data_IF_107151010049
#
_entry.id   IF_107151010049
#
_cell.length_a   1.000
_cell.length_b   1.000
_cell.length_c   1.000
_cell.angle_alpha   90.00
_cell.angle_beta   90.00
_cell.angle_gamma   90.00
#
_symmetry.space_group_name_H-M   'P 1'
#
loop_
_entity.id
_entity.type
_entity.pdbx_description
1 polymer ?
#
# COMPACT_ATOMS: atom_id res chain seq x y z
N UNK A 1 -13.40 -2.91 10.43
CA UNK A 1 -12.35 -2.24 9.77
C UNK A 1 -11.17 -1.89 11.35
N UNK A 2 -10.19 -2.37 11.33
CA UNK A 2 -8.77 -2.49 11.90
C UNK A 2 -7.72 -1.46 11.55
N UNK A 3 -7.04 -0.76 12.33
CA UNK A 3 -5.88 0.05 12.06
C UNK A 3 -4.81 -0.42 13.27
N UNK A 4 -4.04 -0.96 12.25
CA UNK A 4 -2.45 -1.60 13.09
C UNK A 4 -1.91 -0.34 13.72
N UNK A 5 -1.21 -0.09 14.54
CA UNK A 5 -0.35 0.92 14.99
C UNK A 5 1.13 0.43 15.27
N UNK A 6 1.31 -1.11 14.80
CA UNK A 6 2.78 -1.51 14.82
C UNK A 6 3.81 -0.66 14.18
N UNK A 7 3.55 -0.40 12.85
CA UNK A 7 4.29 0.16 12.06
C UNK A 7 4.35 1.74 12.12
N UNK A 8 3.49 2.31 12.91
CA UNK A 8 3.64 3.90 12.71
C UNK A 8 4.71 4.48 13.88
N UNK A 9 5.00 5.34 12.92
CA UNK A 9 6.19 6.42 13.68
C UNK A 9 6.74 6.54 15.08
N UNK A 10 7.76 6.83 14.81
CA UNK A 10 8.66 6.91 16.60
C UNK A 10 9.74 5.85 16.83
N UNK A 11 9.98 5.82 15.33
CA UNK A 11 11.02 5.04 15.23
C UNK A 11 12.73 5.35 16.21
N UNK A 12 13.56 4.12 16.30
CA UNK A 12 14.58 4.66 17.09
C UNK A 12 14.62 4.80 18.43
N UNK A 13 13.26 4.24 18.88
CA UNK A 13 12.40 4.30 20.36
C UNK A 13 13.63 3.15 21.23
N UNK A 14 14.10 2.26 20.66
CA UNK A 14 14.23 0.68 21.73
C UNK A 14 13.58 -0.11 21.75
N UNK A 15 12.42 0.03 20.90
CA UNK A 15 11.04 -1.02 21.60
C UNK A 15 11.90 -2.06 20.89
N UNK A 16 12.31 -2.36 20.07
CA UNK A 16 12.92 -3.56 19.23
C UNK A 16 13.94 -3.83 19.97
N UNK A 17 14.79 -5.28 20.34
CA UNK A 17 15.91 -5.33 21.05
C UNK A 17 16.86 -5.80 19.69
N UNK A 18 18.31 -5.16 20.11
CA UNK A 18 19.10 -5.21 19.40
C UNK A 18 19.35 -6.50 18.36
N UNK A 19 19.48 -7.34 19.50
CA UNK A 19 19.76 -9.18 19.02
C UNK A 19 18.48 -9.29 17.82
N UNK A 20 17.26 -8.51 18.02
CA UNK A 20 16.17 -8.71 16.89
C UNK A 20 15.93 -7.68 15.80
N UNK A 21 17.09 -6.95 15.81
CA UNK A 21 16.86 -5.53 14.56
C UNK A 21 17.81 -6.49 13.41
N UNK A 22 16.93 -5.95 11.80
CA UNK A 22 17.00 -6.33 11.01
C UNK A 22 17.93 -4.99 10.61
N UNK A 23 19.03 -5.33 9.95
CA UNK A 23 19.66 -4.19 9.35
C UNK A 23 20.49 -4.25 7.61
N UNK A 24 20.20 -3.38 7.59
CA UNK A 24 19.98 -3.24 6.25
C UNK A 24 20.89 -2.38 5.67
N UNK A 25 22.40 -2.82 4.44
CA UNK A 25 23.35 -1.45 4.30
C UNK A 25 22.21 -0.82 3.18
N UNK A 26 22.44 0.63 2.97
CA UNK A 26 22.18 1.48 2.02
C UNK A 26 23.53 2.17 1.38
N UNK A 27 24.12 1.72 1.42
CA UNK A 27 25.44 1.88 0.85
C UNK A 27 26.44 3.54 1.69
N UNK A 28 25.81 3.53 2.64
CA UNK A 28 25.77 4.95 3.57
C UNK A 28 26.37 4.90 5.20
N UNK A 29 25.67 5.94 6.13
CA UNK A 29 25.87 5.49 7.38
C UNK A 29 24.51 5.00 7.63
N UNK A 30 24.93 3.84 8.69
CA UNK A 30 23.69 3.16 9.23
C UNK A 30 22.79 3.98 10.08
N UNK A 31 21.15 3.61 9.33
CA UNK A 31 19.88 4.18 10.04
C UNK A 31 19.32 3.53 11.09
N UNK A 32 19.34 3.80 12.28
CA UNK A 32 18.22 2.80 13.32
C UNK A 32 16.98 3.28 12.98
N UNK A 33 16.79 4.62 12.61
CA UNK A 33 15.18 4.75 12.43
C UNK A 33 14.90 3.52 11.15
N UNK A 34 15.51 3.44 9.94
CA UNK A 34 15.19 2.79 9.15
C UNK A 34 15.50 0.93 9.48
N UNK A 35 16.32 0.59 9.96
CA UNK A 35 16.78 -0.21 10.80
C UNK A 35 15.15 -0.92 11.36
N UNK A 36 14.97 -0.20 12.77
CA UNK A 36 13.61 -0.64 13.13
C UNK A 36 12.07 -1.08 12.47
N UNK A 37 12.05 0.79 11.52
CA UNK A 37 11.14 0.49 10.49
C UNK A 37 11.44 -0.79 9.61
N UNK A 38 11.79 -1.15 9.45
CA UNK A 38 12.52 -2.63 8.18
C UNK A 38 11.69 -3.97 9.45
N UNK A 39 12.14 -3.89 10.34
CA UNK A 39 11.84 -4.84 11.31
C UNK A 39 10.96 -4.80 11.59
N UNK A 40 10.05 -3.89 11.65
CA UNK A 40 8.63 -3.24 12.13
C UNK A 40 8.24 -3.96 10.95
N UNK A 41 8.10 -4.16 9.76
CA UNK A 41 7.48 -4.25 8.85
C UNK A 41 7.19 -5.74 8.61
N UNK A 42 8.69 -6.72 8.73
CA UNK A 42 8.69 -7.72 8.70
C UNK A 42 8.19 -8.50 9.63
N UNK A 43 8.05 -8.09 10.93
CA UNK A 43 7.32 -8.73 11.99
C UNK A 43 5.45 -8.67 11.56
N UNK A 44 5.03 -7.61 11.08
CA UNK A 44 3.54 -7.30 10.54
C UNK A 44 3.42 -7.67 9.18
N UNK A 45 4.43 -8.77 8.05
CA UNK A 45 4.37 -9.47 7.27
C UNK A 45 3.80 -10.76 7.53
N UNK A 46 5.10 -11.23 8.85
CA UNK A 46 5.08 -12.66 9.78
C UNK A 46 3.50 -12.86 10.29
N UNK A 47 2.62 -11.92 10.87
CA UNK A 47 1.51 -11.53 11.79
C UNK A 47 0.39 -11.56 10.50
N UNK A 48 0.69 -10.96 9.31
CA UNK A 48 -0.22 -10.78 8.42
C UNK A 48 -0.28 -12.53 7.82
N UNK A 49 0.72 -12.99 7.49
CA UNK A 49 0.85 -14.49 6.97
C UNK A 49 -0.21 -15.54 7.75
N UNK A 50 0.20 -15.15 9.26
CA UNK A 50 -0.31 -16.29 10.27
C UNK A 50 -1.67 -16.08 10.29
N UNK A 51 -2.09 -14.45 10.26
CA UNK A 51 -3.57 -14.59 10.56
C UNK A 51 -4.42 -14.64 8.84
N UNK A 52 -3.50 -15.14 7.77
CA UNK A 52 -4.27 -15.25 6.73
C UNK A 52 -4.63 -16.92 6.39
N UNK A 53 -3.64 -17.12 6.63
CA UNK A 53 -3.47 -18.98 7.42
C UNK A 53 -4.77 -19.48 8.41
N UNK A 54 -5.20 -18.57 9.44
CA UNK A 54 -6.02 -18.95 9.83
C UNK A 54 -7.78 -18.98 9.38
N UNK A 55 -7.53 -17.29 8.43
CA UNK A 55 -8.92 -17.41 7.61
C UNK A 55 -9.13 -17.94 6.98
N UNK A 56 -7.96 -18.95 6.22
CA UNK A 56 -8.08 -19.72 5.12
C UNK A 56 -8.96 -21.42 5.24
N UNK A 57 -8.85 -21.15 6.86
CA UNK A 57 -9.14 -22.38 7.50
C UNK A 57 -11.00 -22.36 7.78
N UNK A 58 -11.25 -20.89 7.14
CA UNK A 58 -12.83 -21.16 7.68
C UNK A 58 -13.82 -21.30 6.63
N UNK A 59 -15.11 -22.00 7.05
CA UNK A 59 -15.90 -22.12 5.40
C UNK A 59 -16.51 -20.78 5.04
N UNK A 60 -16.61 -20.02 5.72
CA UNK A 60 -17.49 -18.93 5.40
C UNK A 60 -16.84 -17.90 4.36
N UNK A 61 -17.30 -17.41 3.44
CA UNK A 61 -16.31 -16.84 2.52
C UNK A 61 -15.73 -15.23 3.21
N UNK A 62 -14.91 -15.23 2.90
CA UNK A 62 -14.04 -13.89 3.58
C UNK A 62 -12.90 -13.04 3.07
N UNK A 63 -13.38 -12.00 2.54
CA UNK A 63 -12.46 -11.02 2.11
C UNK A 63 -12.10 -9.95 2.93
N UNK A 64 -10.05 -10.28 2.68
CA UNK A 64 -9.75 -8.77 3.14
C UNK A 64 -8.89 -8.22 2.36
N UNK A 65 -9.10 -6.65 2.51
CA UNK A 65 -8.31 -5.73 1.78
C UNK A 65 -7.49 -4.98 2.72
N UNK A 66 -5.76 -5.16 2.89
CA UNK A 66 -4.87 -4.42 3.29
C UNK A 66 -4.44 -3.52 3.07
N UNK A 67 -4.04 -1.93 3.10
CA UNK A 67 -3.30 -1.24 2.64
C UNK A 67 -2.52 -0.25 3.72
N UNK A 68 -1.69 0.26 3.13
CA UNK A 68 -0.96 1.52 3.78
C UNK A 68 -1.95 2.89 3.57
N UNK A 69 -1.69 3.48 4.70
CA UNK A 69 -2.13 4.97 4.42
C UNK A 69 -1.31 5.77 4.07
N UNK A 70 -0.37 5.81 4.54
CA UNK A 70 1.29 6.72 3.85
C UNK A 70 2.43 6.08 4.56
N UNK A 71 3.39 6.73 4.01
CA UNK A 71 5.12 6.63 4.04
C UNK A 71 5.16 6.83 5.15
N UNK A 72 6.52 6.15 5.94
CA UNK A 72 7.49 6.72 7.00
C UNK A 72 7.52 8.48 6.46
N UNK A 73 8.15 8.81 7.00
CA UNK A 73 8.41 10.33 7.34
C UNK A 73 9.53 10.19 7.33
N UNK A 74 10.87 9.31 6.97
CA UNK A 74 12.02 9.35 6.12
C UNK A 74 11.97 8.61 5.05
N UNK A 75 10.91 8.67 3.99
CA UNK A 75 10.89 8.02 3.01
C UNK A 75 12.16 8.74 1.92
N UNK A 76 12.28 9.88 2.13
CA UNK A 76 13.73 10.10 1.22
C UNK A 76 14.70 9.54 1.67
N UNK A 77 14.83 8.98 2.48
CA UNK A 77 16.29 8.78 2.92
C UNK A 77 15.99 6.89 2.14
N UNK A 78 15.00 6.31 2.01
CA UNK A 78 14.94 5.45 1.55
C UNK A 78 14.75 5.00 -0.54
N UNK A 79 14.52 6.01 -0.84
CA UNK A 79 14.69 6.25 -2.35
C UNK A 79 14.66 7.77 -2.68
N UNK A 80 16.33 7.98 -2.09
CA UNK A 80 17.02 9.30 -2.28
C UNK A 80 16.36 9.67 -4.33
N UNK A 81 15.74 10.50 -3.97
CA UNK A 81 15.12 11.45 -5.76
C UNK A 81 16.69 11.76 -5.96
N UNK A 82 17.09 11.36 -7.46
CA UNK A 82 18.03 11.47 -8.02
C UNK A 82 19.30 12.99 -7.05
N UNK A 83 20.44 12.56 -7.57
CA UNK A 83 21.54 13.89 -7.51
C UNK A 83 20.99 14.96 -8.52
N UNK A 84 20.02 14.83 -9.26
CA UNK A 84 19.85 16.16 -10.60
C UNK A 84 19.41 17.55 -10.04
N UNK A 85 20.34 18.81 -10.52
CA UNK A 85 19.82 19.75 -10.52
C UNK A 85 18.10 20.31 -11.44
N UNK A 86 17.47 18.77 -11.68
CA UNK A 86 16.84 18.81 -13.16
C UNK A 86 15.38 19.43 -11.68
N UNK A 87 14.28 20.04 -12.18
CA UNK A 87 12.82 19.92 -11.54
C UNK A 87 12.70 18.77 -11.06
N UNK A 88 11.79 18.18 -10.27
CA UNK A 88 11.33 16.81 -10.14
C UNK A 88 10.18 16.52 -11.00
N UNK A 89 10.13 15.49 -11.42
CA UNK A 89 8.84 15.18 -12.80
C UNK A 89 7.89 14.48 -11.77
N UNK A 90 6.60 14.87 -12.36
CA UNK A 90 4.85 14.52 -11.84
C UNK A 90 5.34 12.43 -10.87
N UNK A 91 6.19 11.73 -11.75
CA UNK A 91 6.44 10.37 -11.68
C UNK A 91 7.07 10.45 -9.95
N UNK A 92 8.21 11.26 -9.89
CA UNK A 92 9.51 11.22 -8.85
C UNK A 92 8.31 12.09 -7.41
N UNK A 93 6.96 12.87 -7.54
CA UNK A 93 6.16 13.58 -6.79
C UNK A 93 5.20 12.08 -6.41
N UNK A 94 5.06 11.22 -6.87
CA UNK A 94 3.95 10.25 -6.68
C UNK A 94 4.80 8.94 -5.63
N UNK A 95 5.93 9.03 -5.85
CA UNK A 95 6.79 8.09 -5.18
C UNK A 95 6.64 8.64 -3.79
N UNK A 96 6.33 9.38 -3.29
CA UNK A 96 6.45 10.04 -1.29
C UNK A 96 4.84 9.20 -1.47
N UNK A 97 3.92 8.92 -2.30
CA UNK A 97 2.48 8.63 -1.77
C UNK A 97 2.08 6.97 -2.22
N UNK A 98 3.24 6.19 -2.80
CA UNK A 98 3.12 4.82 -3.15
C UNK A 98 3.16 3.75 -1.63
N UNK A 99 1.79 3.56 -1.48
CA UNK A 99 2.11 2.45 -0.53
C UNK A 99 1.26 1.27 -1.13
N UNK A 100 0.94 -0.31 -0.47
CA UNK A 100 1.11 -1.14 -0.86
C UNK A 100 -0.40 -1.35 -0.76
N UNK A 101 -1.29 -2.40 -1.50
CA UNK A 101 -2.31 -2.69 -0.99
C UNK A 101 -2.49 -4.17 -1.44
N UNK A 102 -3.93 -4.93 -0.56
CA UNK A 102 -3.77 -6.18 -0.86
C UNK A 102 -5.59 -6.59 -0.81
N UNK A 103 -6.04 -7.27 -1.85
CA UNK A 103 -7.07 -7.85 -1.88
C UNK A 103 -6.94 -9.34 -1.65
N UNK A 104 -7.20 -10.12 -0.51
CA UNK A 104 -7.38 -11.68 -0.29
C UNK A 104 -8.59 -12.29 0.01
N UNK A 105 -8.89 -13.55 -0.81
CA UNK A 105 -10.12 -14.34 -0.30
C UNK A 105 -9.59 -16.14 0.31
N UNK A 106 -10.72 -16.57 1.14
CA UNK A 106 -10.37 -17.75 0.79
C UNK A 106 -11.35 -18.14 0.41
N UNK A 107 -12.13 -17.90 -0.73
CA UNK A 107 -13.21 -18.45 -1.58
C UNK A 107 -12.54 -18.55 -3.07
N UNK A 108 -12.73 -19.79 -4.10
CA UNK A 108 -12.06 -19.99 -4.99
C UNK A 108 -12.53 -19.10 -6.01
N UNK A 109 -14.13 -19.12 -5.24
CA UNK A 109 -15.12 -18.49 -6.86
C UNK A 109 -14.82 -16.73 -7.03
N UNK A 110 -14.23 -16.54 -5.35
CA UNK A 110 -14.48 -14.71 -5.59
C UNK A 110 -12.94 -14.29 -5.54
N UNK A 111 -11.61 -15.60 -5.65
CA UNK A 111 -10.40 -15.51 -5.86
C UNK A 111 -10.00 -15.14 -7.77
N UNK A 112 -11.10 -15.31 -8.25
CA UNK A 112 -11.06 -15.39 -10.12
C UNK A 112 -11.23 -14.26 -10.19
N UNK A 113 -12.00 -13.25 -9.57
CA UNK A 113 -12.41 -11.35 -9.16
C UNK A 113 -11.26 -10.91 -9.07
N UNK A 114 -10.19 -11.25 -8.01
CA UNK A 114 -9.16 -10.91 -7.48
C UNK A 114 -8.16 -10.91 -8.55
N UNK A 115 -7.86 -9.91 -8.94
CA UNK A 115 -6.47 -9.90 -10.10
C UNK A 115 -5.48 -9.52 -9.95
N UNK A 116 -4.13 -9.74 -10.13
CA UNK A 116 -3.34 -8.50 -9.90
C UNK A 116 -3.25 -7.00 -10.08
N UNK A 117 -3.59 -6.20 -9.35
CA UNK A 117 -4.27 -4.70 -9.82
C UNK A 117 -2.97 -4.12 -10.09
N UNK A 118 -3.24 -2.88 -11.39
CA UNK A 118 -2.07 -2.04 -11.01
C UNK A 118 -2.34 -0.88 -10.31
N UNK A 119 -1.63 0.22 -10.18
CA UNK A 119 -1.29 1.25 -9.42
C UNK A 119 -2.99 2.18 -9.61
N UNK A 120 -3.22 2.56 -8.10
CA UNK A 120 -4.46 2.60 -7.89
C UNK A 120 -4.90 3.78 -6.99
N UNK A 121 -6.01 4.72 -7.05
CA UNK A 121 -5.85 5.46 -5.44
C UNK A 121 -6.72 4.28 -4.32
N UNK A 122 -6.78 5.08 -3.60
CA UNK A 122 -7.18 4.43 -2.20
C UNK A 122 -8.73 5.14 -2.19
N UNK A 123 -9.47 5.94 -2.69
CA UNK A 123 -10.58 6.76 -2.99
C UNK A 123 -11.65 5.30 -4.28
N UNK A 124 -10.56 4.47 -4.65
CA UNK A 124 -11.21 3.70 -5.67
C UNK A 124 -11.14 1.99 -5.07
N UNK A 125 -10.78 2.15 -3.82
CA UNK A 125 -10.31 0.56 -3.02
C UNK A 125 -11.58 0.43 -2.61
N UNK A 126 -12.56 1.21 -2.32
CA UNK A 126 -13.62 0.26 -1.15
C UNK A 126 -15.02 -0.29 -2.58
N UNK A 127 -14.90 0.13 -3.69
CA UNK A 127 -15.48 0.03 -4.83
C UNK A 127 -15.18 -1.33 -5.42
N UNK A 128 -13.39 -1.53 -5.59
CA UNK A 128 -12.91 -2.61 -6.03
C UNK A 128 -13.01 -3.76 -4.95
N UNK A 129 -13.16 -3.48 -4.14
CA UNK A 129 -13.06 -4.27 -2.81
C UNK A 129 -14.50 -5.28 -3.14
N UNK A 130 -15.63 -4.31 -3.08
CA UNK A 130 -16.89 -4.57 -3.16
C UNK A 130 -17.42 -5.50 -4.41
N UNK A 131 -16.62 -4.93 -5.53
CA UNK A 131 -17.09 -5.63 -6.75
C UNK A 131 -16.28 -6.86 -6.72
N UNK A 132 -14.69 -7.53 -6.19
CA UNK A 132 -14.05 -8.63 -5.85
C UNK A 132 -14.67 -9.62 -5.03
N UNK A 133 -15.62 -9.05 -4.30
CA UNK A 133 -16.52 -9.62 -2.73
C UNK A 133 -18.01 -10.13 -4.11
N UNK A 134 -18.13 -9.95 -5.05
CA UNK A 134 -19.01 -10.02 -5.60
C UNK A 134 -20.82 -9.37 -5.00
N UNK A 135 -20.33 -8.17 -4.37
CA UNK A 135 -21.09 -7.75 -3.93
C UNK A 135 -21.93 -6.40 -4.39
N UNK A 136 -23.15 -5.82 -4.55
CA UNK A 136 -23.73 -5.11 -5.84
C UNK A 136 -23.10 -3.10 -4.77
N UNK A 137 -23.09 -2.78 -5.91
CA UNK A 137 -22.37 -1.23 -6.06
C UNK A 137 -23.73 -0.62 -5.72
N UNK A 138 -23.73 0.44 -4.82
CA UNK A 138 -24.76 1.43 -5.24
C UNK A 138 -24.04 2.81 -6.13
N UNK A 139 -24.75 3.66 -6.46
CA UNK A 139 -24.63 4.46 -7.20
C UNK A 139 -23.14 5.41 -7.40
N UNK A 140 -22.93 5.91 -6.16
CA UNK A 140 -21.54 6.37 -5.79
C UNK A 140 -20.39 5.26 -5.78
N UNK A 141 -20.09 4.09 -5.30
CA UNK A 141 -19.42 3.25 -5.84
C UNK A 141 -19.33 2.44 -6.86
N UNK A 142 -20.58 2.55 -8.02
CA UNK A 142 -20.81 2.24 -9.63
C UNK A 142 -19.94 3.55 -10.19
N UNK A 143 -19.92 4.51 -9.84
CA UNK A 143 -19.51 5.69 -10.43
C UNK A 143 -17.85 5.97 -10.12
N UNK A 144 -17.84 5.79 -8.97
CA UNK A 144 -16.11 5.74 -9.04
C UNK A 144 -15.64 4.08 -9.53
N UNK A 145 -15.94 3.02 -9.52
CA UNK A 145 -15.69 1.83 -10.32
C UNK A 145 -15.13 2.05 -11.77
N UNK A 146 -16.29 3.11 -12.57
CA UNK A 146 -16.52 3.21 -13.84
C UNK A 146 -15.24 4.84 -13.94
N UNK A 147 -15.04 5.21 -13.13
CA UNK A 147 -14.41 6.24 -13.34
C UNK A 147 -12.67 5.69 -13.11
N UNK A 148 -12.42 5.05 -12.39
CA UNK A 148 -11.05 4.54 -12.45
C UNK A 148 -10.86 4.05 -13.70
N UNK A 149 -11.25 3.20 -14.45
CA UNK A 149 -11.32 2.97 -15.98
C UNK A 149 -10.72 4.24 -16.74
N UNK A 150 -10.93 5.49 -16.77
CA UNK A 150 -10.25 6.55 -17.18
C UNK A 150 -9.25 7.34 -16.89
N UNK A 151 -9.45 7.52 -14.87
CA UNK A 151 -8.23 7.17 -14.34
C UNK A 151 -7.95 6.73 -13.04
N UNK A 152 -7.16 5.62 -13.07
CA UNK A 152 -6.55 4.71 -12.75
C UNK A 152 -6.27 4.78 -11.10
N UNK A 153 -5.70 6.33 -11.01
CA UNK A 153 -5.03 6.83 -9.87
C UNK A 153 -5.19 8.14 -10.28
N UNK A 154 -5.54 9.27 -8.41
CA UNK A 154 -5.55 10.46 -8.60
C UNK A 154 -5.12 10.83 -7.09
N UNK A 155 -4.56 11.70 -6.86
CA UNK A 155 -4.39 12.67 -5.44
C UNK A 155 -3.85 14.03 -5.70
N UNK A 156 -3.55 14.77 -4.50
CA UNK A 156 -3.34 16.32 -4.82
C UNK A 156 -2.42 16.75 -5.47
N UNK A 157 -1.68 16.05 -6.36
CA UNK A 157 -0.10 16.43 -7.34
C UNK A 157 -0.75 16.07 -8.42
N UNK A 158 -1.44 15.12 -8.61
CA UNK A 158 -1.80 14.88 -10.32
C UNK A 158 -2.54 13.61 -10.43
N UNK A 159 -3.00 13.05 -11.48
CA UNK A 159 -3.80 12.09 -11.95
C UNK A 159 -2.62 11.29 -12.90
N UNK A 160 -3.15 10.20 -12.65
CA UNK A 160 -3.13 8.92 -13.94
C UNK A 160 -4.14 8.70 -15.01
N UNK A 161 -3.55 8.65 -16.46
CA UNK A 161 -4.55 8.43 -17.47
C UNK A 161 -5.29 6.87 -17.98
N UNK A 162 -5.85 6.89 -18.33
CA UNK A 162 -5.63 5.48 -18.98
C UNK A 162 -4.50 4.65 -19.52
N UNK A 163 -3.55 5.02 -19.74
CA UNK A 163 -2.29 4.48 -20.13
C UNK A 163 -1.44 4.42 -19.36
N UNK A 164 -1.49 4.94 -18.48
CA UNK A 164 -0.44 4.65 -17.05
C UNK A 164 0.23 5.60 -17.24
N UNK A 165 -0.17 6.80 -17.72
CA UNK A 165 1.00 8.31 -17.32
C UNK A 165 0.21 9.18 -16.55
N UNK A 166 1.11 9.85 -15.77
CA UNK A 166 1.12 10.56 -14.70
C UNK A 166 0.96 11.99 -15.20
N UNK A 167 0.48 12.72 -14.82
CA UNK A 167 -0.03 14.40 -15.00
C UNK A 167 -0.80 15.30 -14.09
N UNK A 168 0.41 16.29 -13.60
CA UNK A 168 0.27 17.27 -12.92
C UNK A 168 -1.47 17.53 -13.28
N UNK A 169 -1.82 17.76 -12.01
CA UNK A 169 -2.95 18.81 -11.74
C UNK A 169 -2.97 20.01 -12.15
N UNK A 170 -3.70 20.63 -12.85
CA UNK A 170 -3.74 22.09 -13.31
C UNK A 170 -4.47 22.94 -12.23
#
# INVERSE_FOLDING_TARGET
>A
FDVTIANHGGYDTGTIAEEDMMRIDMGGEESAEVNEYVTAIARADADLAAFLAKLAQREEPIVVVLFGDHQPGFVEQLAPTGDSDEEPTVDDAQQRYVTPYMLWTNDEQLSRHVRHGGDTSLNYLAATTLKAAGLPLNEYFAFLYATKQSLPAINLNGYMDSKGVWHWNE
#
